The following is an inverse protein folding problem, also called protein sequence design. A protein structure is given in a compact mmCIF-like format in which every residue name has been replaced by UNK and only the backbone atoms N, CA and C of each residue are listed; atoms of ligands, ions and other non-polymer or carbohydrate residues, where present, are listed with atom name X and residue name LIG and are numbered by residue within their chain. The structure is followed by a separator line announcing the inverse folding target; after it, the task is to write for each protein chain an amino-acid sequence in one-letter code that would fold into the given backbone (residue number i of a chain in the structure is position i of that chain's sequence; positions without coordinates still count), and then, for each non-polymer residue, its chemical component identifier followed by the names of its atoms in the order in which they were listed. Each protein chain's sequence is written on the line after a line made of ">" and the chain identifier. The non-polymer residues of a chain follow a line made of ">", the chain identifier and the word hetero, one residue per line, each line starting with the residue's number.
data_IF_858490234641
#
_entry.id   IF_858490234641
#
_cell.length_a   1.000
_cell.length_b   1.000
_cell.length_c   1.000
_cell.angle_alpha   90.00
_cell.angle_beta   90.00
_cell.angle_gamma   90.00
#
_symmetry.space_group_name_H-M   'P 1'
#
loop_
_entity.id
_entity.type
_entity.pdbx_description
1 polymer ?
#
# COMPACT_ATOMS: atom_id res chain seq x y z
N UNK A 1 0.29 21.38 9.92
CA UNK A 1 0.38 20.32 9.17
C UNK A 1 -1.09 20.35 8.48
N UNK A 2 -0.87 18.99 7.43
CA UNK A 2 -1.65 18.57 6.86
C UNK A 2 -1.77 17.02 7.11
N UNK A 3 -3.24 16.44 7.70
CA UNK A 3 -2.90 15.04 7.87
C UNK A 3 -3.25 14.27 6.52
N UNK A 4 -2.84 12.98 6.21
CA UNK A 4 -2.42 12.58 4.82
C UNK A 4 -4.22 11.49 4.69
N UNK A 5 -4.62 11.47 5.74
CA UNK A 5 -5.89 10.80 5.80
C UNK A 5 -6.99 11.07 5.57
N UNK A 6 -7.21 12.29 6.39
CA UNK A 6 -8.49 13.50 6.13
C UNK A 6 -8.74 14.83 6.19
N UNK A 7 -7.35 14.99 5.65
CA UNK A 7 -6.57 16.51 5.37
C UNK A 7 -7.11 17.73 6.45
N UNK A 8 -7.15 17.58 7.42
CA UNK A 8 -7.43 17.96 8.61
C UNK A 8 -6.06 19.02 9.59
N UNK A 9 -6.11 20.30 9.17
CA UNK A 9 -5.01 20.94 9.83
C UNK A 9 -4.73 20.28 11.13
N UNK A 10 -3.68 20.19 11.64
CA UNK A 10 -3.62 19.94 13.12
C UNK A 10 -1.76 20.15 13.59
N UNK A 11 -1.72 20.04 15.08
CA UNK A 11 -0.27 20.96 14.89
C UNK A 11 0.86 19.21 15.36
N UNK A 12 2.01 19.49 14.98
CA UNK A 12 2.58 18.52 14.56
C UNK A 12 3.11 18.35 15.94
N UNK A 13 3.57 18.99 16.83
CA UNK A 13 4.20 19.20 18.37
C UNK A 13 3.25 18.00 19.27
N UNK A 14 1.59 18.41 19.10
CA UNK A 14 0.73 17.68 20.14
C UNK A 14 0.56 16.13 19.23
N UNK A 15 0.89 16.13 18.37
CA UNK A 15 0.76 14.50 17.63
C UNK A 15 1.30 13.30 17.97
N UNK A 16 0.98 12.26 18.24
CA UNK A 16 1.16 11.29 18.73
C UNK A 16 1.41 10.39 17.52
N UNK A 17 0.45 10.46 16.63
CA UNK A 17 0.07 9.74 15.59
C UNK A 17 0.34 10.37 14.00
N UNK A 18 1.78 11.08 14.06
CA UNK A 18 2.84 11.62 12.89
C UNK A 18 2.58 10.42 12.05
N UNK A 19 2.66 11.30 10.89
CA UNK A 19 2.42 12.60 10.17
C UNK A 19 0.51 12.67 9.79
N UNK A 20 -0.21 11.73 10.60
CA UNK A 20 -1.31 11.63 11.10
C UNK A 20 -2.13 13.06 12.38
N UNK A 21 -3.34 13.33 11.97
CA UNK A 21 -3.86 14.30 13.24
C UNK A 21 -4.45 13.53 14.66
N UNK A 22 -4.22 11.75 14.48
CA UNK A 22 -4.97 11.20 15.29
C UNK A 22 -4.85 9.56 14.97
N UNK A 23 -4.63 8.40 16.12
CA UNK A 23 -4.80 6.84 15.82
C UNK A 23 -5.25 6.29 15.11
N UNK A 24 -6.85 7.06 14.97
CA UNK A 24 -8.06 6.40 13.87
C UNK A 24 -7.55 6.56 12.50
N UNK A 25 -6.77 7.95 12.08
CA UNK A 25 -6.13 8.59 10.83
C UNK A 25 -5.46 7.52 10.66
N UNK A 26 -4.43 6.99 11.22
CA UNK A 26 -3.38 6.31 11.14
C UNK A 26 -3.79 4.61 10.57
N UNK A 27 -4.54 3.99 11.40
CA UNK A 27 -5.47 2.98 11.72
C UNK A 27 -6.36 2.96 10.37
N UNK A 28 -6.75 4.02 9.95
CA UNK A 28 -7.58 4.10 8.59
C UNK A 28 -6.27 3.97 7.50
N UNK A 29 -5.56 4.52 7.60
CA UNK A 29 -4.35 4.47 6.01
C UNK A 29 -3.99 3.22 6.03
N UNK A 30 -3.16 2.50 7.37
CA UNK A 30 -3.29 1.10 7.18
C UNK A 30 -4.19 -0.08 6.68
N UNK A 31 -5.46 0.46 7.28
CA UNK A 31 -6.61 -0.42 6.36
C UNK A 31 -6.57 -0.37 4.84
N UNK A 32 -6.45 1.11 4.47
CA UNK A 32 -6.62 1.22 3.15
C UNK A 32 -5.23 0.22 1.98
N UNK A 33 -3.79 0.28 2.97
CA UNK A 33 -3.21 -0.37 1.97
C UNK A 33 -3.45 -2.23 2.18
N UNK A 34 -3.93 -2.35 3.00
CA UNK A 34 -4.30 -3.64 3.42
C UNK A 34 -5.69 -4.12 2.65
N UNK A 35 -6.37 -3.14 2.16
CA UNK A 35 -7.80 -3.95 1.38
C UNK A 35 -6.97 -3.19 -0.40
N UNK A 36 -6.02 -2.70 -0.23
CA UNK A 36 -5.13 -2.79 -1.95
C UNK A 36 -5.98 -1.43 -2.92
N UNK A 37 -6.82 -0.60 -1.91
CA UNK A 37 -7.25 0.37 -1.93
C UNK A 37 -6.11 1.66 -2.43
N UNK A 38 -4.61 1.37 -1.89
CA UNK A 38 -3.58 2.05 -2.06
C UNK A 38 -2.36 1.44 -2.49
N UNK A 39 -2.43 1.38 -3.86
CA UNK A 39 -1.60 0.43 -4.88
C UNK A 39 -0.68 1.39 -5.39
N UNK A 40 0.54 0.86 -5.48
CA UNK A 40 1.91 1.47 -6.15
C UNK A 40 1.68 1.75 -7.39
N UNK A 41 1.76 2.45 -8.92
CA UNK A 41 1.50 2.48 -9.75
C UNK A 41 2.37 1.31 -10.51
N UNK A 42 1.90 0.25 -11.11
CA UNK A 42 2.44 -0.98 -11.81
C UNK A 42 3.43 -0.10 -12.59
N UNK A 43 4.75 -0.44 -12.64
CA UNK A 43 5.92 0.00 -13.75
C UNK A 43 5.59 -0.82 -14.69
N UNK A 44 5.63 -0.15 -15.77
CA UNK A 44 5.49 -1.41 -17.31
C UNK A 44 6.86 -1.51 -17.29
N UNK A 45 6.54 -3.13 -16.91
CA UNK A 45 7.77 -3.83 -16.83
C UNK A 45 7.94 -4.44 -18.62
N UNK A 46 8.71 -3.87 -18.95
CA UNK A 46 9.09 -4.46 -20.56
C UNK A 46 9.45 -5.66 -20.66
N UNK A 47 9.17 -6.70 -19.70
CA UNK A 47 9.86 -8.21 -19.65
C UNK A 47 8.40 -9.07 -19.49
N UNK A 48 7.48 -8.17 -19.31
CA UNK A 48 6.14 -8.89 -18.93
C UNK A 48 5.10 -9.67 -19.68
N UNK A 49 5.40 -9.19 -20.91
CA UNK A 49 4.55 -10.36 -21.97
C UNK A 49 5.77 -11.58 -22.28
N UNK A 50 6.36 -11.71 -21.48
CA UNK A 50 7.38 -12.34 -21.68
C UNK A 50 7.46 -13.72 -20.12
N UNK A 51 6.44 -13.88 -19.93
CA UNK A 51 6.90 -14.98 -18.78
C UNK A 51 6.75 -15.86 -19.56
N UNK A 52 7.88 -17.17 -19.16
CA UNK A 52 8.28 -17.96 -19.78
C UNK A 52 7.44 -18.47 -18.48
N UNK A 53 6.42 -19.78 -19.40
CA UNK A 53 5.66 -20.52 -18.67
C UNK A 53 6.93 -21.45 -17.89
N UNK A 54 6.24 -21.47 -16.66
CA UNK A 54 7.46 -22.22 -15.89
C UNK A 54 7.52 -23.66 -16.21
N UNK A 55 8.64 -23.91 -17.00
CA UNK A 55 8.59 -25.49 -16.74
C UNK A 55 8.67 -26.67 -15.80
N UNK A 56 8.23 -25.87 -14.38
CA UNK A 56 8.24 -26.61 -13.49
C UNK A 56 6.71 -26.83 -12.58
N UNK A 57 5.58 -26.50 -13.44
CA UNK A 57 4.00 -26.70 -13.50
C UNK A 57 3.71 -28.32 -14.01
N UNK A 58 4.57 -29.30 -14.52
CA UNK A 58 3.89 -30.27 -14.91
C UNK A 58 4.61 -31.67 -14.23
N UNK A 59 5.09 -31.67 -13.44
CA UNK A 59 5.48 -32.74 -12.56
C UNK A 59 5.95 -33.14 -10.87
N UNK A 60 4.53 -33.12 -10.17
CA UNK A 60 4.29 -33.27 -8.82
C UNK A 60 2.92 -34.01 -8.89
N UNK A 61 2.56 -34.45 -9.41
CA UNK A 61 1.24 -35.67 -9.36
C UNK A 61 1.19 -36.76 -10.14
N UNK A 62 2.30 -37.60 -9.85
CA UNK A 62 2.18 -39.39 -10.16
C UNK A 62 2.99 -40.07 -9.22
#
# INVERSE_FOLDING_TARGET
>A
MRCLTCEKEFDPATSDAMPFCSERCRLIDLGRWLDETHALPAMPDPEADERPEAPWLDDADE
#
